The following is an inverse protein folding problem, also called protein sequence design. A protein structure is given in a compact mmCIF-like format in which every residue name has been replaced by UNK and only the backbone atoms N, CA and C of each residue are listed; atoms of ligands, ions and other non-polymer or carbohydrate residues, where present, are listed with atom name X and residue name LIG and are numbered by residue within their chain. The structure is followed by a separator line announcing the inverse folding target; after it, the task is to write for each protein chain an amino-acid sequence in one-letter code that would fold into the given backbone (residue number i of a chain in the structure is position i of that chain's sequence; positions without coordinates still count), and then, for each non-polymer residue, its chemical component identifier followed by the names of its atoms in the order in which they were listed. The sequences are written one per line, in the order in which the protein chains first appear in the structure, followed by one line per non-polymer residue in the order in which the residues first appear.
data_IF_100824000302
#
_entry.id   IF_100824000302
#
_cell.length_a   1.000
_cell.length_b   1.000
_cell.length_c   1.000
_cell.angle_alpha   90.00
_cell.angle_beta   90.00
_cell.angle_gamma   90.00
#
_symmetry.space_group_name_H-M   'P 1'
#
loop_
_entity.id
_entity.type
_entity.pdbx_description
1 polymer ?
#
# COMPACT_ATOMS: atom_id res chain seq x y z
N UNK A 1 -0.11 6.20 -20.33
CA UNK A 1 -1.29 5.53 -19.44
C UNK A 1 -0.55 4.62 -18.84
N UNK A 2 -0.73 4.13 -17.46
CA UNK A 2 0.27 3.48 -16.70
C UNK A 2 -0.44 1.98 -16.69
N UNK A 3 -0.41 0.45 -16.03
CA UNK A 3 -0.23 -0.73 -16.33
C UNK A 3 -0.83 -0.50 -15.06
N UNK A 4 -2.38 -1.13 -14.49
CA UNK A 4 -2.85 -1.85 -13.54
C UNK A 4 -1.64 -2.50 -12.40
N UNK A 5 -1.94 -1.84 -11.06
CA UNK A 5 -0.97 -2.94 -10.30
C UNK A 5 -1.95 -3.14 -9.02
N UNK A 6 -1.78 -4.24 -8.04
CA UNK A 6 -2.38 -4.62 -7.25
C UNK A 6 -1.22 -4.13 -5.68
N UNK A 7 -2.09 -3.73 -4.81
CA UNK A 7 -1.81 -3.83 -3.45
C UNK A 7 -1.78 -3.75 -2.53
N UNK A 8 -1.26 -4.74 -1.14
CA UNK A 8 -2.06 -4.96 0.39
C UNK A 8 -1.92 -4.01 0.84
N UNK A 9 -2.53 -3.71 1.80
CA UNK A 9 -2.33 -2.89 3.20
C UNK A 9 -2.36 -3.58 4.24
N UNK A 10 -1.44 -3.46 5.08
CA UNK A 10 -1.58 -4.40 6.35
C UNK A 10 -1.62 -3.04 7.55
N UNK A 11 -2.87 -2.96 7.96
CA UNK A 11 -3.21 -1.61 9.22
C UNK A 11 -2.83 -2.56 10.61
N UNK A 12 -2.15 -2.23 11.20
CA UNK A 12 -0.90 -2.64 12.43
C UNK A 12 -0.77 -1.30 13.28
N UNK A 13 -0.88 -2.66 14.74
CA UNK A 13 -0.76 -1.68 16.10
C UNK A 13 0.07 -2.19 16.70
N UNK A 14 0.90 -1.60 17.82
CA UNK A 14 2.24 -2.42 18.22
C UNK A 14 1.67 -3.11 18.80
N UNK A 15 2.77 -4.53 19.99
CA UNK A 15 2.57 -4.93 20.91
C UNK A 15 3.52 -3.86 22.28
N UNK A 16 2.76 -4.28 23.40
CA UNK A 16 3.44 -3.01 24.78
C UNK A 16 5.12 -2.93 24.51
N UNK A 17 5.65 -2.02 24.58
CA UNK A 17 7.12 -1.72 25.07
C UNK A 17 7.78 -1.66 23.25
N UNK A 18 7.09 -2.07 22.07
CA UNK A 18 7.27 -1.85 20.80
C UNK A 18 6.84 -0.91 20.24
N UNK A 19 7.86 -0.50 18.97
CA UNK A 19 7.84 0.71 18.53
C UNK A 19 8.18 0.42 16.74
N UNK A 20 8.32 1.98 16.28
CA UNK A 20 8.41 1.51 14.74
C UNK A 20 10.29 1.32 14.68
N UNK A 21 11.16 1.04 15.23
CA UNK A 21 12.61 1.16 15.42
C UNK A 21 12.77 -0.40 15.69
N UNK A 22 12.13 -1.36 16.36
CA UNK A 22 11.61 -2.42 16.24
C UNK A 22 11.35 -3.48 15.02
N UNK A 23 9.56 -2.21 14.09
CA UNK A 23 9.27 -2.73 12.74
C UNK A 23 10.67 -2.39 11.78
N UNK A 24 11.14 -1.68 11.61
CA UNK A 24 12.74 -0.98 10.94
C UNK A 24 13.44 -2.28 10.84
N UNK A 25 13.68 -2.92 12.51
CA UNK A 25 14.67 -3.76 12.43
C UNK A 25 14.00 -5.04 11.47
N UNK A 26 13.13 -5.65 11.76
CA UNK A 26 12.44 -6.51 11.36
C UNK A 26 12.25 -6.43 9.83
N UNK A 27 12.03 -5.36 8.80
CA UNK A 27 11.41 -4.85 7.61
C UNK A 27 13.01 -4.93 6.80
N UNK A 28 14.39 -4.66 7.69
CA UNK A 28 15.72 -5.28 7.57
C UNK A 28 15.76 -6.67 6.94
N UNK A 29 15.63 -7.38 7.78
CA UNK A 29 15.74 -8.76 7.98
C UNK A 29 14.92 -9.56 6.86
N UNK A 30 13.27 -8.75 6.57
CA UNK A 30 12.50 -9.38 5.57
C UNK A 30 13.20 -8.92 4.36
N UNK A 31 14.08 -7.85 3.81
CA UNK A 31 14.32 -7.42 1.93
C UNK A 31 15.02 -8.77 2.65
N UNK A 32 16.44 -8.61 3.28
CA UNK A 32 17.00 -9.56 3.17
C UNK A 32 16.96 -10.53 2.68
N UNK A 33 15.67 -11.08 3.25
CA UNK A 33 15.34 -12.90 3.35
C UNK A 33 14.23 -12.85 1.56
N UNK A 34 14.09 -11.53 1.32
CA UNK A 34 13.11 -11.20 -0.17
C UNK A 34 13.86 -11.69 -1.35
N UNK A 35 15.06 -10.82 -0.75
CA UNK A 35 16.58 -10.51 -1.99
C UNK A 35 17.23 -11.94 -2.33
N UNK A 36 17.05 -13.12 -1.27
CA UNK A 36 17.61 -13.95 -1.67
C UNK A 36 16.75 -15.33 -3.17
N UNK A 37 15.67 -14.63 -3.49
CA UNK A 37 14.97 -15.31 -5.08
C UNK A 37 14.48 -13.92 -5.33
N UNK A 38 14.17 -14.31 -6.74
CA UNK A 38 13.23 -13.49 -7.44
C UNK A 38 11.61 -13.46 -7.19
N UNK A 39 11.24 -14.15 -5.88
CA UNK A 39 9.76 -14.23 -6.13
C UNK A 39 9.49 -12.77 -5.21
N UNK A 40 10.31 -11.97 -5.19
CA UNK A 40 10.20 -10.44 -5.05
C UNK A 40 10.69 -9.31 -5.56
N UNK A 41 11.34 -9.59 -6.87
CA UNK A 41 12.15 -9.27 -7.52
C UNK A 41 11.71 -8.02 -7.82
N UNK A 42 10.02 -7.43 -7.99
CA UNK A 42 8.92 -6.45 -8.45
C UNK A 42 8.27 -5.86 -7.30
N UNK A 43 8.77 -6.52 -6.12
CA UNK A 43 8.27 -5.91 -4.93
C UNK A 43 8.22 -4.76 -4.33
N UNK A 44 7.44 -3.86 -3.84
CA UNK A 44 8.01 -2.38 -3.50
C UNK A 44 7.26 -2.26 -2.31
N UNK A 45 7.75 -2.35 -0.99
CA UNK A 45 7.00 -2.12 0.08
C UNK A 45 7.43 -0.60 0.30
N UNK A 46 6.06 -0.26 1.66
CA UNK A 46 6.52 1.54 2.14
C UNK A 46 5.59 1.27 3.63
N UNK A 47 6.20 1.52 4.66
CA UNK A 47 5.72 2.44 5.83
C UNK A 47 5.05 3.30 5.51
N UNK A 48 3.64 3.14 6.11
CA UNK A 48 2.88 4.51 5.99
C UNK A 48 2.68 4.99 7.76
N UNK A 49 3.23 5.87 8.03
CA UNK A 49 3.19 5.86 10.28
C UNK A 49 1.67 7.36 9.50
N UNK A 50 0.70 7.03 10.79
CA UNK A 50 0.42 8.86 10.89
C UNK A 50 0.41 9.78 11.20
N UNK A 51 0.39 10.76 10.01
CA UNK A 51 0.63 12.00 11.29
C UNK A 51 -0.61 12.59 12.03
N UNK A 52 -1.57 12.31 11.18
CA UNK A 52 -2.99 12.80 12.03
C UNK A 52 -3.89 11.19 12.35
N UNK A 53 -4.14 11.46 14.17
CA UNK A 53 -4.94 10.01 14.49
C UNK A 53 -6.23 10.57 14.39
N UNK A 54 -7.68 9.63 13.57
CA UNK A 54 -8.62 9.23 14.00
C UNK A 54 -8.78 8.55 15.06
N UNK A 55 -9.79 9.16 16.54
CA UNK A 55 -9.85 8.06 17.45
C UNK A 55 -10.96 6.71 17.47
N UNK A 56 -11.49 6.97 16.05
CA UNK A 56 -12.48 5.65 15.76
C UNK A 56 -11.59 4.19 15.48
N UNK A 57 -10.38 4.50 14.54
CA UNK A 57 -9.55 3.32 14.20
C UNK A 57 -7.95 3.43 14.43
N UNK A 58 -7.77 3.55 15.76
CA UNK A 58 -6.56 3.85 16.24
C UNK A 58 -5.79 2.79 15.28
N UNK A 59 -4.18 3.00 14.79
CA UNK A 59 -2.92 2.35 14.11
C UNK A 59 -1.64 2.94 14.09
N UNK A 60 -1.53 2.42 14.41
CA UNK A 60 0.38 2.70 14.99
C UNK A 60 1.27 2.73 13.26
N UNK A 61 0.99 1.85 11.85
CA UNK A 61 1.45 1.94 11.07
C UNK A 61 0.82 1.56 9.91
N UNK A 62 0.67 1.62 8.74
CA UNK A 62 0.43 0.46 7.66
C UNK A 62 1.78 0.35 6.46
N UNK A 63 1.77 -1.19 6.42
CA UNK A 63 2.61 -1.81 5.32
C UNK A 63 1.89 -1.98 4.29
N UNK A 64 2.63 -1.21 3.54
CA UNK A 64 1.79 -1.07 1.62
C UNK A 64 2.54 -1.91 1.22
N UNK A 65 2.31 -3.32 0.56
CA UNK A 65 3.09 -4.32 -0.06
C UNK A 65 2.57 -3.87 -0.97
N UNK A 66 3.02 -3.60 -2.70
CA UNK A 66 2.81 -3.32 -4.06
C UNK A 66 3.50 -4.30 -5.10
N UNK A 67 2.66 -4.98 -5.86
CA UNK A 67 3.42 -6.00 -6.75
C UNK A 67 2.95 -5.33 -8.43
N UNK A 68 3.50 -5.65 -9.33
CA UNK A 68 2.63 -5.16 -10.46
C UNK A 68 1.74 -5.81 -10.75
N UNK A 69 1.16 -7.01 -11.13
CA UNK A 69 0.30 -7.61 -11.32
C UNK A 69 -0.36 -8.91 -10.14
N UNK A 70 -1.17 -9.56 -10.30
CA UNK A 70 -1.25 -10.82 -9.30
C UNK A 70 -0.95 -11.71 -9.28
N UNK A 71 -0.32 -12.15 -10.11
CA UNK A 71 0.60 -13.41 -10.28
C UNK A 71 1.93 -13.29 -9.76
N UNK A 72 2.63 -11.87 -9.86
CA UNK A 72 4.03 -10.93 -9.34
C UNK A 72 3.43 -11.63 -7.72
N UNK A 73 2.63 -10.81 -6.64
CA UNK A 73 1.87 -11.08 -5.88
C UNK A 73 2.24 -12.66 -5.11
N UNK A 74 1.40 -13.24 -6.43
CA UNK A 74 0.65 -15.18 -5.79
C UNK A 74 2.51 -15.49 -5.38
N UNK A 75 2.96 -15.26 -6.29
CA UNK A 75 4.84 -15.75 -6.44
C UNK A 75 5.53 -15.19 -4.52
N UNK A 76 5.14 -14.23 -4.25
CA UNK A 76 5.76 -13.49 -3.18
C UNK A 76 4.86 -14.09 -1.49
N UNK A 77 3.65 -13.84 -2.14
CA UNK A 77 2.71 -14.97 -0.80
C UNK A 77 2.98 -16.61 -1.03
N UNK A 78 3.15 -16.83 -1.91
CA UNK A 78 3.70 -18.69 -1.96
C UNK A 78 4.77 -18.65 -1.43
N UNK A 79 5.65 -17.98 -1.38
CA UNK A 79 7.20 -18.23 -0.85
C UNK A 79 7.19 -17.60 0.52
N UNK A 80 6.18 -16.60 0.97
CA UNK A 80 6.11 -16.14 2.61
C UNK A 80 5.01 -17.58 2.98
N UNK A 81 4.26 -17.94 2.10
CA UNK A 81 3.47 -19.02 3.83
C UNK A 81 4.80 -20.50 3.16
N UNK A 82 5.10 -20.63 2.38
CA UNK A 82 6.25 -21.69 2.80
C UNK A 82 7.68 -21.57 3.16
N UNK A 83 8.40 -20.44 3.52
CA UNK A 83 9.14 -20.48 3.59
C UNK A 83 9.65 -19.04 5.07
N UNK A 84 8.55 -18.22 5.48
CA UNK A 84 8.07 -17.15 5.85
C UNK A 84 8.31 -17.04 6.91
N UNK A 85 8.12 -18.59 7.83
CA UNK A 85 7.57 -18.76 9.38
C UNK A 85 8.50 -18.24 10.17
N UNK A 86 9.62 -17.88 10.12
CA UNK A 86 10.62 -17.49 11.17
C UNK A 86 10.14 -15.71 10.77
N UNK A 87 10.12 -15.40 10.29
CA UNK A 87 10.13 -14.00 10.22
C UNK A 87 8.27 -13.66 10.53
N UNK A 88 7.85 -14.41 10.28
CA UNK A 88 6.29 -14.33 10.84
C UNK A 88 6.05 -14.58 12.39
N UNK A 89 6.78 -15.53 12.80
CA UNK A 89 7.10 -15.70 14.05
C UNK A 89 7.60 -14.08 14.72
N UNK A 90 8.70 -13.73 14.40
CA UNK A 90 9.83 -12.38 14.86
C UNK A 90 8.35 -11.62 14.64
N UNK A 91 7.99 -11.32 13.89
CA UNK A 91 6.69 -10.33 13.34
C UNK A 91 5.67 -10.29 14.44
N UNK A 92 5.63 -11.42 14.90
CA UNK A 92 4.37 -11.34 15.33
C UNK A 92 4.54 -11.35 17.72
N UNK A 93 6.06 -10.76 17.48
CA UNK A 93 6.23 -10.53 18.85
C UNK A 93 6.51 -9.02 19.08
N UNK A 94 6.18 -8.27 17.48
CA UNK A 94 6.04 -6.78 17.48
C UNK A 94 4.81 -6.58 17.21
N UNK A 95 3.99 -6.91 16.62
CA UNK A 95 2.64 -6.57 16.29
C UNK A 95 1.35 -7.13 16.72
N UNK A 96 0.50 -6.30 17.48
CA UNK A 96 -0.67 -7.29 17.96
C UNK A 96 -1.70 -7.63 17.14
N UNK A 97 -2.35 -8.60 17.19
CA UNK A 97 -2.91 -10.08 16.32
C UNK A 97 -4.21 -9.38 16.01
N UNK A 98 -5.13 -9.27 15.18
CA UNK A 98 -6.09 -8.91 14.40
C UNK A 98 -6.20 -7.65 13.67
N UNK A 99 -5.17 -7.41 13.23
CA UNK A 99 -4.67 -6.41 12.28
C UNK A 99 -5.47 -6.48 10.91
N UNK A 100 -6.16 -5.74 10.06
CA UNK A 100 -6.78 -5.66 9.24
C UNK A 100 -5.71 -5.75 8.08
N UNK A 101 -6.06 -6.45 6.96
CA UNK A 101 -5.36 -6.77 5.48
C UNK A 101 -6.48 -5.73 4.40
N UNK A 102 -6.09 -5.00 4.01
CA UNK A 102 -6.93 -4.87 2.60
C UNK A 102 -6.45 -4.88 1.16
N UNK A 103 -6.76 -5.49 0.25
CA UNK A 103 -6.21 -5.93 -1.17
C UNK A 103 -6.92 -4.74 -1.99
N UNK A 104 -6.44 -4.11 -2.67
CA UNK A 104 -6.70 -3.24 -3.53
C UNK A 104 -6.06 -3.56 -5.15
N UNK A 105 -7.21 -3.15 -5.97
CA UNK A 105 -6.25 -3.02 -7.19
C UNK A 105 -5.81 -1.28 -7.75
N UNK A 106 -4.71 -1.20 -8.29
CA UNK A 106 -4.52 0.16 -8.07
C UNK A 106 -4.51 0.67 -9.56
N UNK A 107 -4.13 2.12 -9.91
CA UNK A 107 -3.91 2.78 -11.58
C UNK A 107 -3.45 3.92 -11.03
N UNK A 108 -1.99 3.82 -11.09
CA UNK A 108 -0.68 5.19 -11.04
C UNK A 108 -1.87 6.42 -12.07
N UNK A 109 -1.93 7.11 -11.82
CA UNK A 109 -1.70 8.30 -12.39
C UNK A 109 -0.71 9.18 -13.11
N UNK A 110 0.16 9.48 -11.91
CA UNK A 110 1.57 10.18 -12.13
C UNK A 110 2.62 9.50 -11.04
N UNK A 111 3.82 9.37 -11.42
CA UNK A 111 4.57 9.47 -10.25
C UNK A 111 5.40 9.84 -9.80
N UNK A 112 5.95 9.90 -8.85
CA UNK A 112 6.71 10.62 -7.46
C UNK A 112 7.96 10.21 -7.92
N UNK A 113 9.39 10.99 -7.38
CA UNK A 113 10.39 10.64 -7.69
C UNK A 113 10.44 9.72 -6.33
N UNK A 114 11.43 8.73 -6.65
CA UNK A 114 11.72 7.40 -5.87
C UNK A 114 12.53 7.70 -5.22
N UNK A 115 12.43 6.72 -3.63
CA UNK A 115 13.20 6.90 -2.58
C UNK A 115 13.44 7.95 -1.77
N UNK A 116 12.53 8.80 -1.74
CA UNK A 116 12.46 10.17 -0.96
C UNK A 116 10.78 9.64 0.09
N UNK A 117 11.26 10.17 1.54
CA UNK A 117 10.22 10.41 2.36
C UNK A 117 9.15 11.57 2.12
N UNK A 118 8.14 11.86 1.75
CA UNK A 118 7.15 12.11 1.85
C UNK A 118 5.84 12.06 1.94
N UNK A 119 4.87 12.72 2.15
CA UNK A 119 3.47 12.91 2.39
C UNK A 119 2.75 11.95 1.74
N UNK A 120 1.94 11.07 2.76
CA UNK A 120 1.08 10.34 1.41
C UNK A 120 -0.99 11.11 1.90
N UNK A 121 -1.89 11.30 1.11
CA UNK A 121 -2.63 11.63 1.48
C UNK A 121 -4.06 10.95 0.52
N UNK A 122 -5.23 10.09 1.86
CA UNK A 122 -5.83 9.15 1.25
C UNK A 122 -6.90 9.97 1.15
N UNK A 123 -7.66 9.67 0.05
CA UNK A 123 -9.20 10.61 0.11
C UNK A 123 -10.40 9.37 -0.57
N UNK A 124 -11.47 9.39 -0.11
CA UNK A 124 -12.29 8.88 -0.01
C UNK A 124 -13.42 9.52 -1.72
N UNK A 125 -13.57 8.65 -2.60
CA UNK A 125 -14.18 9.22 -3.77
C UNK A 125 -15.50 8.73 -4.14
N UNK A 126 -16.33 9.72 -4.34
CA UNK A 126 -17.46 8.86 -5.81
C UNK A 126 -17.56 9.77 -6.77
N UNK A 127 -17.46 8.93 -7.84
CA UNK A 127 -17.76 9.19 -8.99
C UNK A 127 -19.39 10.03 -9.38
N UNK A 128 -19.10 11.13 -9.96
CA UNK A 128 -20.49 11.78 -10.80
C UNK A 128 -21.44 10.94 -11.45
N UNK A 129 -23.03 11.27 -11.65
CA UNK A 129 -23.37 10.78 -12.27
C UNK A 129 -23.11 10.52 -13.53
N UNK A 130 -23.35 9.38 -14.32
CA UNK A 130 -22.75 8.59 -15.33
C UNK A 130 -21.56 9.20 -16.00
N UNK A 131 -20.33 9.00 -14.87
CA UNK A 131 -19.25 9.40 -14.91
C UNK A 131 -18.97 7.80 -14.73
N UNK A 132 -17.63 7.45 -15.74
CA UNK A 132 -17.01 5.77 -15.51
C UNK A 132 -15.87 5.96 -14.90
N UNK A 133 -15.40 5.05 -14.38
CA UNK A 133 -13.72 4.98 -14.02
C UNK A 133 -12.88 5.25 -14.79
N UNK A 134 -13.17 5.34 -16.05
CA UNK A 134 -11.87 5.59 -16.79
C UNK A 134 -12.02 6.53 -17.55
N UNK A 135 -13.17 7.70 -17.56
CA UNK A 135 -13.19 8.78 -18.10
C UNK A 135 -12.91 9.53 -16.80
N UNK A 136 -12.88 9.16 -15.51
CA UNK A 136 -12.43 9.99 -14.34
C UNK A 136 -10.93 10.11 -14.47
N UNK A 137 -10.60 9.03 -15.19
CA UNK A 137 -8.74 8.49 -14.89
C UNK A 137 -8.16 9.46 -15.97
N UNK A 138 -8.81 9.20 -17.23
CA UNK A 138 -8.60 10.17 -18.33
C UNK A 138 -8.43 11.49 -17.89
N UNK A 139 -9.29 12.24 -17.12
CA UNK A 139 -9.33 13.41 -16.91
C UNK A 139 -8.18 13.65 -16.09
N UNK A 140 -8.19 12.50 -15.20
CA UNK A 140 -7.05 13.05 -13.70
C UNK A 140 -5.53 12.88 -14.18
N UNK A 141 -5.76 12.11 -15.16
CA UNK A 141 -4.39 12.08 -15.95
C UNK A 141 -3.40 13.29 -17.05
N UNK A 142 -4.65 13.54 -17.78
CA UNK A 142 -4.65 14.76 -18.55
C UNK A 142 -4.25 16.20 -17.16
N UNK A 143 -5.48 16.16 -15.71
CA UNK A 143 -4.70 17.16 -15.18
C UNK A 143 -3.77 17.00 -14.54
N UNK A 144 -2.83 15.78 -14.32
CA UNK A 144 -1.41 15.27 -13.69
C UNK A 144 -0.28 15.48 -15.26
N UNK A 145 -0.55 15.60 -16.34
CA UNK A 145 0.23 16.17 -17.25
C UNK A 145 0.32 17.55 -17.36
N UNK A 146 -0.68 18.27 -17.03
CA UNK A 146 -0.74 19.71 -17.14
C UNK A 146 -0.20 20.40 -16.04
N UNK A 147 -0.65 19.69 -14.68
CA UNK A 147 0.60 20.07 -13.44
C UNK A 147 2.08 19.91 -13.15
N UNK A 148 2.26 18.71 -13.92
CA UNK A 148 3.72 17.99 -14.05
C UNK A 148 4.69 19.41 -14.50
N UNK A 149 3.95 19.87 -15.79
CA UNK A 149 4.37 20.89 -16.72
C UNK A 149 4.45 22.07 -16.19
N UNK A 150 4.09 22.53 -14.92
CA UNK A 150 4.33 23.61 -13.87
C UNK A 150 4.95 23.39 -12.64
N UNK A 151 5.70 22.02 -12.64
CA UNK A 151 6.86 22.43 -11.82
C UNK A 151 5.92 21.25 -10.45
N UNK A 152 5.29 20.53 -10.97
CA UNK A 152 4.20 19.75 -10.03
C UNK A 152 5.05 17.87 -9.74
N UNK A 153 5.77 17.76 -8.93
CA UNK A 153 5.85 16.53 -8.53
C UNK A 153 5.63 15.35 -7.63
N UNK A 154 3.73 15.56 -7.56
CA UNK A 154 3.27 14.63 -6.74
C UNK A 154 2.91 13.25 -7.54
N UNK A 155 2.76 12.43 -6.94
CA UNK A 155 2.47 10.70 -7.59
C UNK A 155 1.06 10.85 -7.12
N UNK A 156 0.20 10.15 -8.23
CA UNK A 156 -1.32 10.06 -7.82
C UNK A 156 -1.08 8.70 -7.99
N UNK A 157 -2.67 8.65 -7.44
CA UNK A 157 -3.07 7.04 -8.07
C UNK A 157 -4.50 7.05 -7.75
N UNK A 158 -5.32 6.11 -8.52
CA UNK A 158 -6.53 5.48 -8.25
C UNK A 158 -6.50 4.19 -7.63
N UNK A 159 -7.38 3.78 -6.27
CA UNK A 159 -7.39 2.71 -5.27
C UNK A 159 -8.60 2.35 -5.03
N UNK A 160 -8.80 0.90 -5.72
CA UNK A 160 -9.93 0.16 -6.12
C UNK A 160 -10.07 -0.81 -5.26
N UNK A 161 -10.58 -0.40 -3.93
CA UNK A 161 -10.71 -1.52 -3.03
C UNK A 161 -11.28 -3.33 -3.53
N UNK A 162 -10.99 -3.74 -3.22
CA UNK A 162 -11.12 -5.60 -3.47
C UNK A 162 -11.63 -6.24 -2.07
N UNK A 163 -11.08 -6.48 -1.19
CA UNK A 163 -10.99 -7.28 0.01
C UNK A 163 -10.63 -6.52 1.14
N UNK A 164 -11.20 -6.89 2.17
CA UNK A 164 -11.23 -6.27 3.70
C UNK A 164 -11.46 -5.10 3.97
N UNK A 165 -12.11 -4.21 3.26
CA UNK A 165 -12.87 -3.20 3.77
C UNK A 165 -13.89 -3.57 4.53
N UNK A 166 -14.25 -2.30 5.33
CA UNK A 166 -15.61 -2.36 5.84
C UNK A 166 -16.50 -2.24 5.15
N UNK A 167 -17.93 -2.78 5.99
CA UNK A 167 -19.40 -3.14 5.31
C UNK A 167 -19.73 -2.28 4.98
N UNK A 168 -19.34 -0.53 5.80
CA UNK A 168 -19.82 0.40 5.37
C UNK A 168 -19.03 1.02 4.19
N UNK A 169 -18.26 0.95 3.54
CA UNK A 169 -17.60 1.21 3.00
C UNK A 169 -18.46 1.40 1.35
N UNK A 170 -18.80 2.87 1.30
CA UNK A 170 -19.66 3.37 0.32
C UNK A 170 -19.25 4.50 -0.61
N UNK A 171 -17.83 4.41 -1.26
CA UNK A 171 -17.04 5.27 -2.19
C UNK A 171 -16.71 3.92 -3.51
N UNK A 172 -16.84 4.60 -4.75
CA UNK A 172 -15.96 4.18 -5.42
C UNK A 172 -14.48 3.56 -6.22
N UNK A 173 -13.93 4.55 -5.54
CA UNK A 173 -11.63 4.42 -5.25
C UNK A 173 -11.87 5.30 -4.19
#
# INVERSE_FOLDING_TARGET
AYEPNVAEYYVSTFKDGKDMDDMMRWAEKFNMWADETDHFENYIAALLVPYYHSGENPHDFVWVGISPNPEEMHKGNDRWFNDGTKLLAELNKILDQGNQTIYTWQRTVSETPSGQNGYVVYSDCKLGEGVTAEQFYDAYYAYAVAAKKLGDVAGRKMIFPGTGTSSSWDYDF
#
